data_IF_831474489284
#
_entry.id   IF_831474489284
#
_cell.length_a   1.000
_cell.length_b   1.000
_cell.length_c   1.000
_cell.angle_alpha   90.00
_cell.angle_beta   90.00
_cell.angle_gamma   90.00
#
_symmetry.space_group_name_H-M   'P 1'
#
loop_
_entity.id
_entity.type
_entity.pdbx_description
1 polymer ?
#
# COMPACT_ATOMS: atom_id res chain seq x y z
N UNK A 1 -19.71 28.33 -14.33
CA UNK A 1 -21.45 28.35 -13.76
C UNK A 1 -21.53 26.71 -13.87
N UNK A 2 -22.03 25.86 -13.07
CA UNK A 2 -21.80 24.45 -13.01
C UNK A 2 -23.36 24.64 -13.27
N UNK A 3 -23.43 23.89 -14.66
CA UNK A 3 -24.97 23.68 -15.09
C UNK A 3 -25.69 21.95 -14.10
N UNK A 4 -26.45 22.83 -13.64
CA UNK A 4 -27.29 21.84 -11.92
C UNK A 4 -28.10 20.79 -13.47
N UNK A 5 -27.57 19.53 -13.34
CA UNK A 5 -28.30 18.15 -14.15
C UNK A 5 -29.87 18.77 -14.09
N UNK A 6 -30.42 18.48 -14.92
CA UNK A 6 -32.08 18.65 -14.76
C UNK A 6 -32.39 17.07 -14.50
N UNK A 7 -32.84 17.10 -13.06
CA UNK A 7 -32.98 15.65 -12.17
C UNK A 7 -33.92 15.19 -13.27
N UNK A 8 -34.19 13.92 -14.17
CA UNK A 8 -35.09 12.58 -14.73
C UNK A 8 -36.03 12.43 -13.99
N UNK A 9 -37.41 12.77 -14.66
CA UNK A 9 -38.79 12.72 -13.84
C UNK A 9 -38.66 11.51 -12.85
N UNK A 10 -39.15 11.48 -11.85
CA UNK A 10 -39.39 10.24 -10.16
C UNK A 10 -39.73 9.11 -11.01
N UNK A 11 -39.81 8.79 -12.00
CA UNK A 11 -41.13 7.55 -12.51
C UNK A 11 -40.09 6.95 -13.57
N UNK A 12 -38.81 8.09 -14.16
CA UNK A 12 -37.57 7.40 -15.13
C UNK A 12 -36.14 7.31 -14.21
N UNK A 13 -36.58 7.46 -13.05
CA UNK A 13 -35.50 7.36 -12.02
C UNK A 13 -35.94 6.05 -11.73
N UNK A 14 -37.10 5.62 -11.04
CA UNK A 14 -36.72 4.41 -10.24
C UNK A 14 -36.98 3.61 -11.69
N UNK A 15 -37.19 3.31 -12.70
CA UNK A 15 -37.05 2.26 -13.87
C UNK A 15 -35.61 2.39 -14.08
N UNK A 16 -34.63 3.78 -14.65
CA UNK A 16 -33.37 3.15 -14.58
C UNK A 16 -32.93 1.99 -13.64
N UNK A 17 -33.19 2.89 -12.28
CA UNK A 17 -32.29 2.22 -10.68
C UNK A 17 -32.93 0.52 -10.78
N UNK A 18 -34.35 0.04 -11.33
CA UNK A 18 -34.36 -1.28 -11.19
C UNK A 18 -33.85 -1.77 -12.41
N UNK A 19 -33.74 -1.36 -13.60
CA UNK A 19 -33.08 -1.99 -14.94
C UNK A 19 -31.41 -2.46 -14.19
N UNK A 20 -30.97 -1.15 -13.56
CA UNK A 20 -29.58 -1.03 -12.88
C UNK A 20 -29.00 -2.51 -12.48
N UNK A 21 -30.70 -2.54 -11.21
CA UNK A 21 -30.76 -3.91 -9.99
C UNK A 21 -30.70 -4.91 -10.57
N UNK A 22 -31.82 -4.74 -12.12
CA UNK A 22 -31.79 -6.25 -12.72
C UNK A 22 -30.28 -7.05 -13.84
N UNK A 23 -29.74 -6.29 -14.20
CA UNK A 23 -28.71 -6.22 -14.83
C UNK A 23 -27.32 -6.46 -13.67
N UNK A 24 -27.57 -5.92 -12.86
CA UNK A 24 -26.56 -5.95 -11.52
C UNK A 24 -26.38 -7.23 -11.45
N UNK A 25 -27.45 -7.69 -10.79
CA UNK A 25 -28.26 -9.28 -10.35
C UNK A 25 -27.69 -10.12 -11.68
N UNK A 26 -27.96 -10.21 -12.53
CA UNK A 26 -27.55 -11.11 -13.67
C UNK A 26 -26.35 -10.98 -14.01
N UNK A 27 -25.58 -10.00 -13.65
CA UNK A 27 -24.69 -9.90 -14.03
C UNK A 27 -23.53 -10.50 -12.86
N UNK A 28 -24.00 -10.84 -11.71
CA UNK A 28 -23.28 -11.19 -10.22
C UNK A 28 -23.65 -12.74 -10.47
N UNK A 29 -24.78 -13.25 -10.81
CA UNK A 29 -25.44 -14.89 -11.67
C UNK A 29 -24.20 -15.36 -12.16
N UNK A 30 -23.89 -14.84 -13.32
CA UNK A 30 -22.75 -14.79 -14.68
C UNK A 30 -21.77 -15.39 -13.67
N UNK A 31 -20.81 -14.48 -12.99
CA UNK A 31 -19.66 -14.09 -12.20
C UNK A 31 -19.51 -15.50 -11.25
N UNK A 32 -20.71 -15.60 -10.29
CA UNK A 32 -20.46 -16.93 -9.71
C UNK A 32 -20.35 -18.43 -10.38
N UNK A 33 -21.46 -18.18 -11.34
CA UNK A 33 -21.08 -19.38 -12.37
C UNK A 33 -19.68 -19.48 -12.99
N UNK A 34 -19.49 -18.85 -13.13
CA UNK A 34 -17.92 -18.79 -13.76
C UNK A 34 -16.63 -18.94 -12.86
N UNK A 35 -16.68 -18.06 -11.70
CA UNK A 35 -15.57 -18.31 -10.58
C UNK A 35 -16.03 -19.94 -9.75
N UNK A 36 -17.34 -20.72 -9.70
CA UNK A 36 -17.70 -21.91 -9.35
C UNK A 36 -16.50 -22.38 -10.33
N UNK A 37 -16.64 -22.78 -11.89
CA UNK A 37 -15.74 -23.19 -12.81
C UNK A 37 -14.13 -23.03 -12.69
N UNK A 38 -13.64 -22.08 -12.50
CA UNK A 38 -13.01 -22.01 -12.09
C UNK A 38 -12.01 -22.21 -10.61
N UNK A 39 -13.05 -22.32 -10.00
CA UNK A 39 -12.53 -22.80 -8.56
C UNK A 39 -12.50 -24.67 -8.46
N UNK A 40 -13.20 -25.10 -9.12
CA UNK A 40 -13.14 -26.57 -9.82
C UNK A 40 -11.74 -26.73 -10.32
N UNK A 41 -11.56 -25.91 -11.24
CA UNK A 41 -10.54 -26.18 -12.14
C UNK A 41 -8.71 -26.03 -11.25
N UNK A 42 -8.95 -25.18 -10.33
CA UNK A 42 -7.74 -24.98 -8.94
C UNK A 42 -7.90 -26.49 -8.28
N UNK A 43 -8.80 -26.35 -7.67
CA UNK A 43 -9.15 -28.03 -7.03
C UNK A 43 -8.64 -29.19 -7.41
N UNK A 44 -8.48 -28.83 -8.77
CA UNK A 44 -8.25 -30.31 -9.77
C UNK A 44 -6.43 -30.06 -9.85
N UNK A 45 -5.90 -29.04 -9.77
CA UNK A 45 -4.56 -28.57 -9.66
C UNK A 45 -4.58 -27.84 -11.12
N UNK A 46 -5.26 -27.44 -11.58
CA UNK A 46 -4.75 -26.61 -12.95
C UNK A 46 -4.33 -24.93 -12.26
N UNK A 47 -3.44 -24.53 -13.38
CA UNK A 47 -2.84 -22.82 -12.98
C UNK A 47 -3.47 -22.07 -13.87
N UNK A 48 -4.24 -21.08 -12.74
CA UNK A 48 -4.97 -20.32 -13.38
C UNK A 48 -4.49 -19.38 -13.61
N UNK A 49 -5.11 -18.50 -14.87
CA UNK A 49 -4.18 -17.33 -15.62
C UNK A 49 -4.42 -16.36 -14.40
N UNK A 50 -3.64 -14.94 -14.29
CA UNK A 50 -3.88 -13.63 -13.81
C UNK A 50 -4.77 -13.29 -13.81
N UNK A 51 -5.83 -13.04 -15.01
CA UNK A 51 -7.68 -12.59 -15.11
C UNK A 51 -8.34 -13.83 -14.51
N UNK A 52 -8.36 -15.26 -14.72
CA UNK A 52 -8.64 -16.09 -13.83
C UNK A 52 -8.96 -15.92 -12.06
N UNK A 53 -7.67 -15.83 -11.80
CA UNK A 53 -7.44 -15.39 -10.39
C UNK A 53 -8.21 -14.37 -9.93
N UNK A 54 -7.44 -13.30 -10.27
CA UNK A 54 -8.80 -11.55 -10.27
C UNK A 54 -9.85 -11.62 -9.86
N UNK A 55 -10.60 -12.52 -10.95
CA UNK A 55 -12.02 -12.83 -11.64
C UNK A 55 -12.65 -13.49 -10.12
N UNK A 56 -11.84 -14.58 -9.98
CA UNK A 56 -12.61 -15.64 -8.48
C UNK A 56 -12.37 -14.80 -7.45
N UNK A 57 -11.23 -14.21 -7.06
CA UNK A 57 -10.77 -13.22 -5.71
C UNK A 57 -12.44 -12.27 -5.46
N UNK A 58 -12.46 -11.27 -6.68
CA UNK A 58 -13.47 -10.78 -7.01
C UNK A 58 -14.85 -11.05 -6.82
N UNK A 59 -15.33 -12.27 -7.18
CA UNK A 59 -16.60 -12.70 -6.93
C UNK A 59 -17.52 -13.14 -5.13
N UNK A 60 -15.87 -13.69 -5.03
CA UNK A 60 -15.75 -13.84 -3.60
C UNK A 60 -15.81 -12.94 -2.69
N UNK A 61 -14.61 -11.63 -3.05
CA UNK A 61 -15.27 -11.05 -2.33
C UNK A 61 -16.60 -9.86 -2.23
N UNK A 62 -17.19 -10.22 -3.06
CA UNK A 62 -18.95 -9.35 -3.57
C UNK A 62 -19.53 -10.74 -3.33
N UNK A 63 -19.46 -11.78 -3.26
CA UNK A 63 -20.12 -12.62 -2.52
C UNK A 63 -20.07 -12.82 -0.76
N UNK A 64 -19.03 -12.03 -0.25
CA UNK A 64 -18.98 -12.33 1.22
C UNK A 64 -19.54 -10.98 1.50
N UNK A 65 -19.72 -9.53 0.62
CA UNK A 65 -20.30 -8.26 0.57
C UNK A 65 -21.84 -8.60 0.97
N UNK A 66 -22.34 -9.69 0.16
CA UNK A 66 -23.70 -10.03 0.12
C UNK A 66 -24.15 -10.55 1.12
N UNK A 67 -23.39 -11.76 2.42
CA UNK A 67 -23.91 -11.88 3.05
C UNK A 67 -24.61 -11.09 3.94
N UNK A 68 -23.78 -10.08 4.54
CA UNK A 68 -24.65 -9.15 5.58
C UNK A 68 -25.85 -8.11 5.17
N UNK A 69 -25.85 -8.39 3.53
CA UNK A 69 -26.66 -7.36 2.61
C UNK A 69 -27.75 -8.04 2.47
N UNK A 70 -27.52 -9.65 2.35
CA UNK A 70 -29.00 -10.50 2.53
C UNK A 70 -30.09 -10.39 3.66
N UNK A 71 -29.47 -10.28 4.47
CA UNK A 71 -30.48 -10.09 5.70
C UNK A 71 -31.09 -8.72 5.45
N UNK A 72 -30.86 -7.82 5.11
CA UNK A 72 -31.91 -6.63 4.79
C UNK A 72 -33.15 -7.14 3.72
N UNK A 73 -32.70 -7.81 2.80
CA UNK A 73 -34.01 -8.67 1.97
C UNK A 73 -34.71 -9.90 2.51
N UNK A 74 -34.22 -10.42 3.70
CA UNK A 74 -34.87 -11.84 4.39
C UNK A 74 -35.54 -10.88 5.20
N UNK A 75 -35.14 -10.16 6.28
CA UNK A 75 -36.07 -9.57 7.09
C UNK A 75 -37.03 -8.50 6.74
N UNK A 76 -38.53 -8.73 6.97
CA UNK A 76 -39.29 -7.29 6.26
C UNK A 76 -38.86 -6.06 7.20
N UNK A 77 -39.51 -5.00 6.58
CA UNK A 77 -38.85 -3.67 6.81
C UNK A 77 -37.57 -3.53 6.91
N UNK A 78 -36.40 -4.54 7.19
CA UNK A 78 -35.02 -3.84 6.93
C UNK A 78 -34.45 -3.32 5.78
N UNK A 79 -35.08 -3.18 4.86
CA UNK A 79 -35.13 -2.29 4.08
C UNK A 79 -35.14 -0.87 3.74
N UNK A 80 -35.71 -0.72 4.66
CA UNK A 80 -35.94 1.23 5.36
C UNK A 80 -35.17 1.56 5.76
N UNK A 81 -33.83 0.69 6.95
CA UNK A 81 -32.87 0.93 7.18
C UNK A 81 -31.32 0.75 5.90
N UNK A 82 -31.37 0.62 5.09
CA UNK A 82 -30.28 0.30 3.83
C UNK A 82 -29.78 2.22 3.97
N UNK A 83 -30.62 3.00 3.67
CA UNK A 83 -29.95 3.96 3.27
C UNK A 83 -28.96 4.33 4.75
N UNK A 84 -29.33 4.18 6.42
CA UNK A 84 -28.68 4.57 7.30
C UNK A 84 -27.67 3.56 7.31
N UNK A 85 -27.43 1.93 6.37
CA UNK A 85 -26.59 1.24 6.49
C UNK A 85 -25.52 1.29 5.68
N UNK A 86 -26.21 2.41 4.41
CA UNK A 86 -24.67 2.52 3.43
C UNK A 86 -24.00 4.08 3.96
N UNK A 87 -24.74 4.60 5.15
CA UNK A 87 -24.15 5.30 5.48
C UNK A 87 -23.03 5.28 6.68
N UNK A 88 -23.64 4.08 7.22
CA UNK A 88 -22.33 3.69 7.89
C UNK A 88 -21.41 2.67 7.38
N UNK A 89 -21.37 1.64 6.80
CA UNK A 89 -20.80 1.26 5.86
C UNK A 89 -20.65 1.50 4.32
N UNK A 90 -20.13 2.05 3.84
CA UNK A 90 -19.43 2.79 2.71
C UNK A 90 -19.25 1.81 1.76
N UNK A 91 -19.00 0.71 1.92
CA UNK A 91 -18.51 -0.60 0.81
C UNK A 91 -19.17 -1.84 0.87
N UNK A 92 -20.61 -1.72 1.98
CA UNK A 92 -20.95 -2.71 1.85
C UNK A 92 -22.04 -3.06 0.13
N UNK A 93 -21.96 -2.58 -0.69
CA UNK A 93 -22.74 -3.07 -1.71
C UNK A 93 -21.74 -3.88 -2.39
N UNK A 94 -21.80 -4.91 -3.20
CA UNK A 94 -21.15 -5.31 -4.49
C UNK A 94 -20.82 -4.24 -5.05
N UNK A 95 -19.53 -4.62 -5.79
CA UNK A 95 -19.10 -4.27 -6.96
C UNK A 95 -19.49 -3.83 -8.18
N UNK A 96 -20.48 -4.81 -8.07
CA UNK A 96 -21.37 -4.83 -9.51
C UNK A 96 -22.09 -3.77 -9.69
N UNK A 97 -22.50 -3.19 -8.52
CA UNK A 97 -23.48 -2.01 -8.58
C UNK A 97 -23.37 -0.71 -8.57
N UNK A 98 -21.80 -0.36 -7.95
CA UNK A 98 -21.38 0.63 -7.96
C UNK A 98 -21.27 1.53 -9.39
N UNK A 99 -21.91 2.80 -9.34
CA UNK A 99 -21.70 3.47 -10.77
C UNK A 99 -20.21 3.83 -11.21
N UNK A 100 -20.39 4.31 -12.20
CA UNK A 100 -19.03 5.02 -12.77
C UNK A 100 -18.23 5.53 -12.09
N UNK A 101 -19.07 7.47 -11.77
CA UNK A 101 -19.35 8.40 -11.31
C UNK A 101 -18.24 8.21 -9.85
N UNK A 102 -19.21 7.37 -9.03
CA UNK A 102 -18.74 6.63 -7.46
C UNK A 102 -17.32 6.19 -7.56
N UNK A 103 -16.91 4.81 -8.50
CA UNK A 103 -15.74 4.84 -9.05
C UNK A 103 -14.67 6.00 -9.24
N UNK A 104 -14.88 6.37 -10.07
CA UNK A 104 -13.99 7.90 -10.28
C UNK A 104 -13.74 8.67 -9.11
N UNK A 105 -14.82 8.78 -7.85
CA UNK A 105 -14.68 9.59 -7.02
C UNK A 105 -14.10 8.97 -5.81
N UNK A 106 -14.14 7.73 -5.13
CA UNK A 106 -13.27 6.86 -5.01
C UNK A 106 -11.83 7.05 -5.18
N UNK A 107 -11.21 6.88 -6.51
CA UNK A 107 -10.06 7.23 -7.18
C UNK A 107 -9.67 8.78 -7.12
N UNK A 108 -10.14 9.84 -7.29
CA UNK A 108 -9.99 11.04 -6.67
C UNK A 108 -9.54 11.05 -5.16
N UNK A 109 -10.09 10.78 -4.27
CA UNK A 109 -9.95 10.40 -2.78
C UNK A 109 -8.80 9.91 -2.80
N UNK A 110 -9.10 8.54 -3.23
CA UNK A 110 -7.27 8.03 -2.80
C UNK A 110 -6.36 8.71 -3.03
N UNK A 111 -6.29 8.82 -4.34
CA UNK A 111 -5.14 10.29 -5.13
C UNK A 111 -4.56 11.19 -4.13
N UNK A 112 -5.75 12.43 -3.12
CA UNK A 112 -5.25 12.96 -2.82
C UNK A 112 -4.87 12.52 -0.99
N UNK A 113 -5.17 11.27 -0.64
CA UNK A 113 -4.61 10.73 0.68
C UNK A 113 -3.08 10.42 0.11
N UNK A 114 -2.89 9.61 -1.17
CA UNK A 114 -1.83 9.61 -1.25
C UNK A 114 -1.03 11.14 -1.48
N UNK A 115 -1.04 11.61 -1.60
CA UNK A 115 -0.19 13.07 -2.06
C UNK A 115 0.27 13.51 -0.39
N UNK A 116 -0.74 13.91 0.50
CA UNK A 116 -0.87 14.11 1.32
C UNK A 116 0.07 13.04 2.34
N UNK A 117 -0.08 11.76 2.15
CA UNK A 117 0.30 11.21 3.39
C UNK A 117 2.41 10.89 2.14
N UNK A 118 2.50 10.97 1.50
CA UNK A 118 3.43 11.03 0.60
C UNK A 118 4.54 12.24 1.09
N UNK A 119 3.60 13.53 1.47
CA UNK A 119 3.93 14.52 1.89
C UNK A 119 4.53 14.44 3.59
N UNK A 120 3.69 13.64 4.17
CA UNK A 120 3.71 13.50 5.36
C UNK A 120 4.96 12.56 5.57
N UNK A 121 5.21 11.73 5.02
CA UNK A 121 6.32 10.72 4.83
C UNK A 121 7.15 11.57 4.91
N UNK A 122 7.62 12.41 3.37
CA UNK A 122 8.95 13.00 3.83
C UNK A 122 9.26 14.20 4.62
N UNK A 123 8.18 14.66 5.05
CA UNK A 123 8.58 15.19 6.12
C UNK A 123 9.11 15.06 7.59
N UNK A 124 8.72 13.98 7.94
CA UNK A 124 8.93 13.05 8.97
C UNK A 124 10.00 12.73 8.95
N UNK A 125 10.69 12.57 7.72
CA UNK A 125 11.93 12.27 7.66
C UNK A 125 12.75 13.27 7.42
N UNK A 126 13.16 14.28 6.83
CA UNK A 126 13.75 15.58 6.95
C UNK A 126 13.98 15.91 8.09
N UNK A 127 12.64 15.72 9.27
CA UNK A 127 13.01 15.79 10.21
C UNK A 127 14.03 15.21 11.51
N UNK A 128 13.63 14.14 11.14
CA UNK A 128 14.95 12.88 11.36
C UNK A 128 16.11 13.20 11.35
N UNK A 129 16.18 13.31 10.22
CA UNK A 129 17.52 13.70 9.15
C UNK A 129 18.35 14.80 10.20
N UNK A 130 17.70 15.77 10.44
CA UNK A 130 17.94 17.10 11.16
C UNK A 130 18.79 16.79 12.94
N UNK A 131 17.84 15.98 13.51
CA UNK A 131 18.24 15.58 14.73
C UNK A 131 19.74 15.02 15.17
N UNK A 132 20.44 14.89 14.14
CA UNK A 132 21.94 13.40 14.27
C UNK A 132 22.96 14.05 13.56
N UNK A 133 23.05 15.30 13.04
CA UNK A 133 24.33 15.98 12.75
C UNK A 133 25.31 16.14 14.00
N UNK A 134 25.43 14.75 15.07
CA UNK A 134 26.66 15.34 15.53
C UNK A 134 27.05 13.78 16.56
N UNK A 135 27.19 12.71 16.04
CA UNK A 135 27.57 11.62 16.99
C UNK A 135 28.86 10.87 15.36
N UNK A 136 30.10 11.12 15.47
CA UNK A 136 31.22 10.35 15.23
C UNK A 136 31.19 9.29 15.82
N UNK A 137 30.93 7.93 14.68
CA UNK A 137 31.27 6.86 14.88
C UNK A 137 32.19 6.46 13.73
N UNK A 138 33.37 6.04 15.25
CA UNK A 138 34.33 5.42 14.49
C UNK A 138 34.55 4.15 14.49
N UNK A 139 34.48 3.19 13.16
CA UNK A 139 34.71 2.20 12.43
C UNK A 139 34.05 1.87 11.22
N UNK A 140 34.73 2.71 9.68
CA UNK A 140 34.03 2.42 8.86
C UNK A 140 34.41 1.22 8.12
N UNK A 141 32.94 0.31 8.00
CA UNK A 141 32.84 -0.12 6.42
C UNK A 141 32.02 0.43 5.57
N UNK A 142 32.50 -0.10 4.27
CA UNK A 142 32.14 0.21 3.10
C UNK A 142 30.90 1.17 2.78
N UNK A 143 29.82 0.33 3.80
CA UNK A 143 28.28 0.08 3.67
C UNK A 143 28.41 1.38 4.60
N UNK A 144 28.59 1.96 6.10
CA UNK A 144 28.74 3.09 6.64
C UNK A 144 29.64 4.25 5.86
N UNK A 145 30.32 4.04 5.30
CA UNK A 145 30.86 5.48 4.10
C UNK A 145 30.11 6.01 3.31
N UNK A 146 29.52 4.90 2.67
CA UNK A 146 28.42 4.85 1.99
C UNK A 146 27.28 5.66 1.81
N UNK A 147 26.22 5.71 3.13
CA UNK A 147 25.53 6.22 3.97
C UNK A 147 26.19 8.01 4.17
N UNK A 148 27.04 8.26 4.51
CA UNK A 148 28.24 9.52 5.07
C UNK A 148 27.81 9.95 3.93
N UNK A 149 28.54 9.27 3.02
CA UNK A 149 28.80 10.10 1.54
C UNK A 149 27.02 9.83 0.97
N UNK A 150 26.35 9.60 0.73
CA UNK A 150 24.88 9.64 0.50
C UNK A 150 24.34 10.62 0.84
N UNK A 151 24.29 11.08 2.10
CA UNK A 151 23.37 12.44 3.25
C UNK A 151 24.48 13.66 2.95
N UNK A 152 25.63 13.12 2.34
CA UNK A 152 26.51 14.70 2.38
C UNK A 152 26.69 14.88 1.11
N UNK A 153 26.75 14.35 0.43
CA UNK A 153 26.84 14.49 -1.55
C UNK A 153 25.84 15.53 -1.96
N UNK A 154 25.85 16.34 -3.04
CA UNK A 154 25.51 16.63 -3.75
C UNK A 154 24.80 16.21 -5.10
N UNK A 155 26.17 15.07 -5.18
CA UNK A 155 26.14 14.26 -6.63
C UNK A 155 25.99 13.07 -6.51
N UNK A 156 25.52 12.29 -8.10
CA UNK A 156 25.17 11.06 -8.23
C UNK A 156 25.93 9.90 -8.00
N UNK A 157 25.74 9.28 -7.20
CA UNK A 157 26.28 7.72 -7.19
C UNK A 157 26.35 6.73 -8.86
N UNK A 158 26.73 6.10 -8.56
CA UNK A 158 26.74 5.04 -9.74
C UNK A 158 25.61 4.05 -9.23
N UNK A 159 24.63 3.81 -9.89
CA UNK A 159 23.55 3.21 -10.11
C UNK A 159 23.60 1.91 -9.30
N UNK A 160 24.15 1.12 -9.75
CA UNK A 160 24.79 -0.24 -9.22
C UNK A 160 25.52 -0.39 -7.71
N UNK A 161 26.12 0.38 -7.75
CA UNK A 161 26.22 0.74 -6.11
C UNK A 161 24.71 0.82 -5.60
N UNK A 162 24.12 2.07 -5.76
CA UNK A 162 22.84 2.51 -5.44
C UNK A 162 22.26 1.12 -5.10
N UNK A 163 21.24 0.37 -6.06
CA UNK A 163 21.28 -1.04 -6.36
C UNK A 163 21.70 -1.89 -5.15
N UNK A 164 23.29 -1.92 -5.01
CA UNK A 164 23.68 -3.06 -4.46
C UNK A 164 23.42 -3.16 -2.90
N UNK A 165 23.19 -1.79 -2.65
CA UNK A 165 23.17 -1.19 -1.20
C UNK A 165 21.38 -1.12 -0.62
N UNK A 166 20.35 -0.68 -1.57
CA UNK A 166 19.32 -1.05 -1.35
C UNK A 166 18.43 -2.61 -1.08
N UNK A 167 19.18 -3.44 -1.78
CA UNK A 167 19.12 -4.31 -1.66
C UNK A 167 19.45 -5.37 -0.52
N UNK A 168 20.12 -4.53 0.78
CA UNK A 168 20.62 -5.14 1.45
C UNK A 168 19.21 -4.34 2.96
N UNK A 169 18.20 -3.80 2.27
CA UNK A 169 16.80 -3.45 3.28
C UNK A 169 15.34 -4.28 3.32
N UNK A 170 15.72 -5.37 3.40
CA UNK A 170 14.53 -6.29 3.26
C UNK A 170 13.37 -5.92 4.01
N UNK A 171 12.46 -6.31 3.09
CA UNK A 171 11.13 -6.00 3.73
C UNK A 171 10.67 -5.69 5.47
N UNK A 172 10.79 -6.83 5.87
CA UNK A 172 10.55 -7.08 7.15
C UNK A 172 11.36 -6.14 8.05
N UNK A 173 12.60 -5.97 7.64
CA UNK A 173 13.76 -4.84 8.45
C UNK A 173 13.43 -3.67 8.52
N UNK A 174 12.89 -3.41 7.19
CA UNK A 174 11.91 -1.91 6.96
C UNK A 174 10.92 -1.51 8.01
N UNK A 175 10.41 -2.36 7.84
CA UNK A 175 8.49 -2.61 8.48
C UNK A 175 8.77 -1.94 9.69
N UNK A 176 9.74 -2.70 11.07
CA UNK A 176 9.70 -3.20 12.25
C UNK A 176 10.53 -2.29 12.66
N UNK A 177 11.45 -1.57 12.10
CA UNK A 177 12.06 0.14 12.04
C UNK A 177 10.94 1.29 11.70
N UNK A 178 10.22 1.18 11.06
CA UNK A 178 9.14 2.17 11.15
C UNK A 178 8.20 2.47 12.18
N UNK A 179 7.93 4.25 12.60
CA UNK A 179 6.86 4.31 13.39
C UNK A 179 5.68 4.28 13.06
N UNK A 180 5.21 4.20 14.06
CA UNK A 180 3.62 4.31 13.67
C UNK A 180 2.81 5.07 12.52
N UNK A 181 3.66 6.69 12.77
CA UNK A 181 2.65 7.53 11.89
C UNK A 181 3.52 7.42 10.73
N UNK A 182 4.20 6.61 10.19
CA UNK A 182 4.80 5.84 9.21
C UNK A 182 4.27 4.67 8.65
N UNK A 183 3.99 3.86 9.37
CA UNK A 183 3.04 2.72 9.26
C UNK A 183 1.95 3.30 8.65
N UNK A 184 1.06 3.86 9.45
CA UNK A 184 -0.26 4.45 9.53
C UNK A 184 -0.33 5.17 7.94
N UNK A 185 0.88 5.97 7.15
CA UNK A 185 1.16 6.81 6.28
C UNK A 185 0.83 5.86 4.75
N UNK A 186 1.78 4.54 5.33
CA UNK A 186 2.15 3.82 4.34
C UNK A 186 0.76 2.89 3.79
N UNK A 187 0.06 2.54 5.39
CA UNK A 187 -1.60 1.96 4.78
C UNK A 187 -2.11 2.75 4.12
N UNK A 188 -2.24 3.84 4.26
CA UNK A 188 -3.17 4.80 4.01
C UNK A 188 -2.84 5.48 2.22
N UNK A 189 -1.80 4.95 2.19
CA UNK A 189 -1.28 5.86 0.72
C UNK A 189 -1.41 4.40 0.20
N UNK A 190 -1.14 3.07 0.06
CA UNK A 190 -1.37 1.95 -0.49
C UNK A 190 -2.99 1.47 -0.32
N UNK A 191 -3.84 2.36 0.14
CA UNK A 191 -5.24 2.12 -0.04
C UNK A 191 -5.70 0.98 0.90
N UNK A 192 -4.96 0.72 1.77
CA UNK A 192 -5.38 -0.11 3.16
C UNK A 192 -5.95 0.56 4.29
N UNK A 193 -7.25 -0.06 5.23
CA UNK A 193 -7.82 0.82 5.85
C UNK A 193 -6.18 0.59 7.48
N UNK A 194 -6.36 1.31 7.95
CA UNK A 194 -4.75 1.71 9.16
C UNK A 194 -6.27 1.72 10.26
N UNK A 195 -5.84 0.82 10.79
CA UNK A 195 -6.40 0.98 11.83
C UNK A 195 -5.66 -0.16 12.91
N UNK A 196 -5.81 -0.31 14.35
CA UNK A 196 -5.17 -1.09 15.37
C UNK A 196 -3.84 -0.86 15.13
N UNK A 197 -3.37 -2.24 16.03
CA UNK A 197 -2.10 -2.08 16.80
C UNK A 197 -0.68 -2.48 15.32
N UNK A 198 0.42 -1.52 15.93
CA UNK A 198 1.82 -1.64 15.05
C UNK A 198 1.88 -2.91 14.62
N UNK A 199 1.90 -3.87 15.25
CA UNK A 199 1.97 -5.06 14.96
C UNK A 199 1.04 -5.84 13.32
N UNK A 200 -0.15 -5.01 13.74
CA UNK A 200 -1.15 -5.52 12.66
C UNK A 200 -1.13 -4.90 11.52
N UNK A 201 -0.81 -3.24 11.82
CA UNK A 201 -0.47 -2.45 10.38
C UNK A 201 0.71 -3.25 9.45
N UNK A 202 1.74 -3.16 10.21
CA UNK A 202 3.23 -4.21 9.71
C UNK A 202 2.20 -5.80 9.16
N UNK A 203 1.81 -6.44 9.82
CA UNK A 203 1.06 -7.67 8.93
C UNK A 203 0.56 -7.05 7.82
N UNK A 204 -0.39 -5.92 7.70
CA UNK A 204 -1.24 -5.43 6.55
C UNK A 204 -0.33 -5.07 5.70
N UNK A 205 0.51 -4.55 5.29
CA UNK A 205 1.54 -4.67 4.75
C UNK A 205 2.28 -5.60 4.30
N UNK A 206 2.93 -6.29 4.99
CA UNK A 206 3.43 -7.37 4.75
C UNK A 206 2.43 -8.18 3.71
N UNK A 207 1.39 -8.50 3.87
CA UNK A 207 1.00 -9.62 2.86
C UNK A 207 0.43 -8.77 2.00
N UNK A 208 0.17 -7.09 1.82
CA UNK A 208 0.24 -6.59 0.74
C UNK A 208 1.26 -6.70 -0.09
N UNK A 209 2.27 -6.53 0.25
CA UNK A 209 3.97 -6.78 -0.33
C UNK A 209 4.06 -8.13 -0.94
N UNK A 210 3.99 -9.54 -0.21
CA UNK A 210 3.32 -10.64 -0.85
C UNK A 210 2.35 -10.80 -1.99
N UNK A 211 1.17 -9.89 -1.68
CA UNK A 211 0.10 -10.25 -2.84
C UNK A 211 0.51 -9.33 -4.45
N UNK A 212 1.60 -7.84 -3.93
CA UNK A 212 2.28 -7.39 -5.01
C UNK A 212 3.52 -8.37 -5.83
N UNK A 213 4.05 -9.24 -5.01
CA UNK A 213 5.13 -9.86 -5.32
C UNK A 213 4.72 -11.19 -6.08
N UNK A 214 3.79 -11.41 -5.58
CA UNK A 214 2.94 -12.71 -6.55
C UNK A 214 2.18 -12.40 -7.55
N UNK A 215 1.55 -11.17 -7.87
CA UNK A 215 0.96 -10.30 -9.17
C UNK A 215 2.28 -10.09 -10.23
N UNK A 216 3.31 -9.60 -9.74
CA UNK A 216 4.64 -9.00 -10.26
C UNK A 216 4.78 -10.25 -10.76
N UNK A 217 5.39 -11.51 -10.16
CA UNK A 217 5.56 -12.82 -11.13
C UNK A 217 3.85 -13.24 -12.44
N UNK A 218 3.05 -13.33 -11.83
CA UNK A 218 2.21 -13.23 -13.07
C UNK A 218 2.67 -12.45 -14.17
N UNK A 219 2.30 -11.05 -13.73
CA UNK A 219 2.77 -9.94 -15.14
C UNK A 219 3.85 -10.23 -15.88
N UNK A 220 4.35 -10.87 -15.34
CA UNK A 220 6.22 -11.30 -15.91
C UNK A 220 5.98 -12.22 -16.84
N UNK A 221 4.97 -13.37 -15.95
CA UNK A 221 5.38 -14.57 -16.75
C UNK A 221 4.11 -14.75 -18.02
N UNK A 222 3.19 -13.42 -18.31
CA UNK A 222 2.09 -13.38 -18.91
C UNK A 222 2.23 -12.18 -20.08
N UNK A 223 3.48 -11.31 -19.60
CA UNK A 223 3.43 -10.29 -20.24
C UNK A 223 2.56 -9.02 -19.99
N UNK A 224 3.40 -7.91 -19.95
CA UNK A 224 2.46 -6.75 -19.91
C UNK A 224 1.81 -5.98 -20.62
N UNK A 225 2.38 -6.36 -22.19
CA UNK A 225 1.54 -5.91 -23.21
C UNK A 225 -0.21 -6.83 -23.33
N UNK A 226 0.07 -7.52 -22.68
CA UNK A 226 -1.10 -8.65 -22.68
C UNK A 226 -2.30 -7.71 -21.68
N UNK A 227 -1.72 -6.82 -20.82
CA UNK A 227 -2.42 -6.31 -20.06
C UNK A 227 -3.47 -5.40 -20.67
N UNK A 228 -5.01 -5.22 -20.67
CA UNK A 228 -5.95 -4.28 -21.14
C UNK A 228 -5.93 -2.75 -20.37
N UNK A 229 -6.01 -1.80 -20.54
CA UNK A 229 -6.00 -0.48 -20.03
C UNK A 229 -6.39 -0.23 -18.34
N UNK A 230 -8.03 -0.84 -18.05
CA UNK A 230 -8.46 -1.45 -16.78
C UNK A 230 -7.13 -1.81 -15.99
N UNK A 231 -6.85 -2.90 -16.35
CA UNK A 231 -6.07 -4.51 -15.61
C UNK A 231 -4.50 -3.42 -15.75
N UNK A 232 -4.13 -2.63 -16.78
CA UNK A 232 -2.74 -2.15 -16.14
C UNK A 232 -2.63 -0.72 -15.15
N UNK A 233 -4.00 0.16 -15.34
CA UNK A 233 -4.36 0.82 -14.63
C UNK A 233 -4.42 0.62 -12.89
N UNK A 234 -5.31 -0.51 -12.62
CA UNK A 234 -5.16 -1.54 -11.43
C UNK A 234 -4.32 -1.91 -10.78
N UNK A 235 -2.91 -2.54 -11.68
CA UNK A 235 -1.35 -2.86 -11.85
C UNK A 235 -0.89 -1.69 -11.40
N UNK A 236 -1.22 -0.82 -11.69
CA UNK A 236 -0.70 0.50 -11.14
C UNK A 236 -0.46 1.10 -10.06
N UNK A 237 -2.15 1.33 -9.73
CA UNK A 237 -3.03 1.67 -8.79
C UNK A 237 -2.16 1.04 -7.66
N UNK A 238 -2.24 -0.44 -7.58
CA UNK A 238 -1.89 -1.45 -6.22
C UNK A 238 -0.48 -0.94 -5.64
N UNK A 239 0.31 -1.32 -6.89
CA UNK A 239 1.88 -0.29 -6.57
C UNK A 239 2.13 0.47 -6.23
N UNK A 240 1.15 1.34 -5.50
CA UNK A 240 1.79 3.38 -5.35
C UNK A 240 1.27 3.82 -6.83
N UNK A 241 1.95 3.75 -7.90
CA UNK A 241 1.94 4.24 -9.22
C UNK A 241 1.27 5.14 -9.33
N UNK A 242 1.63 6.22 -10.19
CA UNK A 242 0.58 7.63 -10.55
C UNK A 242 -0.53 7.15 -11.86
N UNK A 243 -1.89 6.93 -11.83
CA UNK A 243 -2.57 6.65 -12.97
C UNK A 243 -3.36 8.01 -13.41
N UNK A 244 -3.74 8.72 -12.12
CA UNK A 244 -4.88 9.85 -12.93
C UNK A 244 -3.67 10.71 -14.00
N UNK A 245 -4.37 11.24 -14.83
CA UNK A 245 -3.34 11.92 -16.05
C UNK A 245 -2.20 11.29 -16.64
N UNK A 246 -2.33 10.17 -16.25
CA UNK A 246 -0.75 9.16 -16.89
C UNK A 246 -1.22 8.70 -18.04
N UNK A 247 -0.63 8.51 -19.54
CA UNK A 247 -1.06 7.97 -20.63
C UNK A 247 -0.55 6.21 -20.63
N UNK A 248 -1.84 5.30 -21.04
CA UNK A 248 -1.49 3.96 -21.12
C UNK A 248 -0.23 3.81 -21.49
N UNK A 249 0.79 4.05 -22.24
CA UNK A 249 2.26 4.22 -22.24
C UNK A 249 2.92 4.47 -21.25
N UNK A 250 2.63 5.21 -20.56
CA UNK A 250 3.16 5.76 -19.19
C UNK A 250 2.78 5.01 -18.09
N UNK A 251 2.41 4.74 -18.39
CA UNK A 251 1.90 3.52 -17.21
C UNK A 251 2.29 2.01 -17.63
N UNK A 252 2.42 2.04 -18.77
CA UNK A 252 3.13 0.67 -19.17
C UNK A 252 4.57 0.86 -18.39
N UNK A 253 5.10 1.66 -19.07
CA UNK A 253 6.63 2.01 -19.01
C UNK A 253 7.14 2.31 -17.05
N UNK A 254 6.00 2.74 -16.07
CA UNK A 254 6.41 3.03 -15.00
C UNK A 254 5.74 1.16 -14.70
N UNK A 255 5.28 0.59 -14.98
CA UNK A 255 4.86 -0.65 -14.28
C UNK A 255 5.89 -1.63 -14.92
N UNK A 256 6.44 -1.49 -16.25
CA UNK A 256 7.81 -2.00 -16.50
C UNK A 256 9.16 -2.04 -15.42
N UNK A 257 9.18 -1.06 -15.41
CA UNK A 257 10.10 -0.57 -14.46
C UNK A 257 9.81 -1.08 -13.30
N UNK A 258 9.08 -0.34 -12.27
CA UNK A 258 8.53 -1.44 -10.71
C UNK A 258 8.91 -2.87 -11.34
N UNK A 259 8.60 -3.69 -12.25
CA UNK A 259 8.34 -5.10 -12.01
C UNK A 259 10.03 -5.28 -12.59
N UNK A 260 11.13 -4.58 -13.02
CA UNK A 260 12.15 -4.76 -13.61
C UNK A 260 12.74 -4.73 -12.15
N UNK A 261 12.97 -3.69 -11.30
CA UNK A 261 13.08 -2.90 -9.98
C UNK A 261 13.02 -4.37 -8.99
N UNK A 262 11.84 -4.91 -9.47
CA UNK A 262 11.10 -6.15 -8.07
C UNK A 262 12.16 -7.16 -8.68
N UNK A 263 11.65 -7.50 -9.14
CA UNK A 263 11.85 -9.06 -9.67
C UNK A 263 13.29 -9.36 -10.05
N UNK A 264 13.69 -8.71 -10.84
CA UNK A 264 15.60 -8.67 -11.74
C UNK A 264 16.17 -8.40 -10.81
N UNK A 265 16.18 -6.77 -10.00
CA UNK A 265 17.00 -6.21 -9.37
C UNK A 265 16.51 -6.78 -7.76
N UNK A 266 15.87 -7.61 -7.62
CA UNK A 266 15.64 -7.98 -6.28
C UNK A 266 15.28 -6.80 -5.15
N UNK A 267 14.67 -5.67 -5.31
CA UNK A 267 14.78 -4.56 -4.74
C UNK A 267 13.56 -4.74 -3.60
N UNK A 268 13.25 -4.36 -2.23
CA UNK A 268 12.53 -4.90 -1.24
C UNK A 268 11.46 -4.00 -1.78
N UNK A 269 9.83 -4.13 -1.82
CA UNK A 269 8.65 -3.93 -1.95
C UNK A 269 8.60 -2.55 -1.07
N UNK A 270 8.69 -2.19 0.12
CA UNK A 270 8.38 -1.89 0.89
C UNK A 270 9.39 -0.63 0.87
N UNK A 271 10.51 -1.04 0.40
CA UNK A 271 11.38 0.51 -0.41
C UNK A 271 11.22 0.78 -1.52
N UNK A 272 10.53 -0.09 -2.47
CA UNK A 272 9.81 0.60 -3.52
C UNK A 272 8.55 1.27 -3.86
N UNK A 273 7.58 0.89 -2.89
CA UNK A 273 6.78 2.29 -1.99
C UNK A 273 7.17 3.23 -2.18
N UNK A 274 8.47 3.22 -0.58
CA UNK A 274 8.32 4.58 -0.14
C UNK A 274 9.05 5.51 -1.34
N UNK A 275 9.69 4.81 -2.27
CA UNK A 275 10.89 5.48 -3.44
C UNK A 275 9.27 5.87 -4.53
N UNK A 276 8.66 5.24 -4.63
CA UNK A 276 7.36 5.94 -5.90
C UNK A 276 6.27 7.01 -5.43
N UNK A 277 5.99 6.97 -3.74
CA UNK A 277 5.88 8.13 -2.90
C UNK A 277 6.59 9.18 -3.07
N UNK A 278 7.56 9.51 -2.83
CA UNK A 278 8.25 10.71 -2.68
C UNK A 278 8.27 10.84 -4.75
N UNK A 279 8.35 9.93 -5.19
CA UNK A 279 8.40 10.52 -6.82
C UNK A 279 7.15 11.09 -6.85
N UNK A 280 6.25 10.81 -6.36
CA UNK A 280 4.81 11.47 -6.43
C UNK A 280 4.48 13.03 -6.46
N UNK A 281 5.73 13.53 -5.51
CA UNK A 281 5.81 14.67 -5.03
C UNK A 281 6.74 15.47 -5.82
N UNK A 282 7.24 14.46 -6.60
CA UNK A 282 8.43 15.48 -7.65
C UNK A 282 7.72 16.58 -8.55
N UNK A 283 8.16 17.57 -9.29
CA UNK A 283 7.22 18.51 -10.04
C UNK A 283 8.06 18.07 -11.02
N UNK A 284 8.86 16.70 -12.14
CA UNK A 284 9.49 16.77 -12.68
C UNK A 284 9.50 15.54 -12.45
N UNK A 285 9.34 14.50 -13.43
CA UNK A 285 9.42 13.08 -13.76
C UNK A 285 11.17 12.59 -13.38
N UNK A 286 11.67 12.70 -11.74
CA UNK A 286 12.52 12.05 -11.34
C UNK A 286 12.77 10.91 -11.63
N UNK A 287 13.58 10.34 -12.31
CA UNK A 287 14.21 9.19 -12.64
C UNK A 287 14.35 8.53 -11.39
N UNK A 288 14.10 6.81 -12.33
CA UNK A 288 13.29 5.78 -10.48
C UNK A 288 15.12 6.28 -9.83
N UNK A 289 16.26 5.82 -10.34
CA UNK A 289 17.30 6.03 -9.22
C UNK A 289 17.27 7.43 -8.53
N UNK A 290 16.77 8.54 -8.98
CA UNK A 290 16.76 10.15 -8.02
C UNK A 290 15.46 9.81 -6.97
N UNK A 291 14.48 9.20 -7.62
CA UNK A 291 13.66 8.77 -6.19
C UNK A 291 14.20 7.82 -5.17
N UNK A 292 15.01 6.50 -6.02
CA UNK A 292 15.85 5.56 -5.06
C UNK A 292 16.66 5.96 -3.94
N UNK A 293 17.62 7.18 -4.36
CA UNK A 293 18.84 7.98 -4.02
C UNK A 293 17.73 9.13 -2.65
N UNK A 294 16.77 9.44 -3.10
CA UNK A 294 16.24 10.39 -2.13
C UNK A 294 15.58 9.93 -1.01
N UNK A 295 15.41 8.20 -1.16
CA UNK A 295 14.15 7.37 -0.13
C UNK A 295 15.55 7.10 0.32
N UNK A 296 16.61 6.57 0.31
CA UNK A 296 17.46 6.17 0.76
C UNK A 296 18.50 7.16 1.85
N UNK A 297 18.51 8.02 1.26
CA UNK A 297 19.24 9.16 2.11
C UNK A 297 18.51 9.55 3.44
N UNK A 298 16.78 9.43 3.33
CA UNK A 298 15.64 9.81 4.17
C UNK A 298 15.22 8.24 5.15
N UNK A 299 15.75 6.95 4.97
CA UNK A 299 16.22 6.25 6.20
C UNK A 299 16.71 6.49 7.55
N UNK A 300 15.57 6.30 8.47
CA UNK A 300 16.19 6.56 9.93
C UNK A 300 17.36 5.69 10.13
N UNK A 301 18.06 6.14 11.31
CA UNK A 301 19.72 5.66 11.49
C UNK A 301 19.23 3.98 12.27
N UNK A 302 18.50 3.91 12.91
CA UNK A 302 17.94 2.59 13.53
C UNK A 302 18.04 1.55 12.72
N UNK A 303 17.49 2.15 11.48
CA UNK A 303 16.96 1.19 10.45
C UNK A 303 18.44 1.00 9.70
N UNK A 304 19.26 1.42 9.59
CA UNK A 304 20.60 1.76 8.88
C UNK A 304 21.76 1.06 9.70
N UNK A 305 21.57 1.26 11.01
CA UNK A 305 22.42 0.47 11.72
C UNK A 305 21.97 -0.82 12.17
N UNK A 306 20.68 -1.37 12.01
CA UNK A 306 20.04 -2.42 11.85
C UNK A 306 20.58 -3.30 10.23
N UNK A 307 20.36 -2.86 9.49
CA UNK A 307 21.05 -3.20 8.70
C UNK A 307 22.42 -3.20 8.29
N UNK A 308 23.24 -2.75 8.70
CA UNK A 308 24.58 -2.77 8.64
C UNK A 308 25.25 -4.16 9.79
N UNK A 309 24.28 -4.01 11.01
CA UNK A 309 24.62 -5.14 11.70
C UNK A 309 24.14 -6.68 11.07
N UNK A 310 23.17 -6.97 10.58
CA UNK A 310 23.01 -7.78 9.39
C UNK A 310 24.01 -8.43 8.43
N UNK A 311 24.03 -7.47 7.71
CA UNK A 311 25.38 -7.73 6.76
C UNK A 311 26.62 -7.72 7.72
N UNK A 312 27.15 -7.45 8.81
CA UNK A 312 28.49 -7.41 9.09
C UNK A 312 28.39 -8.76 9.90
N UNK A 313 27.52 -9.57 9.93
CA UNK A 313 26.95 -10.74 11.03
C UNK A 313 27.07 -11.94 9.95
N UNK A 314 26.39 -11.48 8.28
CA UNK A 314 26.24 -12.38 7.54
C UNK A 314 27.78 -12.50 7.10
N UNK A 315 28.97 -11.59 6.70
CA UNK A 315 30.32 -11.83 6.68
C UNK A 315 31.09 -11.90 7.97
N UNK A 316 30.49 -12.46 9.28
CA UNK A 316 31.59 -12.87 10.32
C UNK A 316 32.22 -11.84 11.22
N UNK A 317 31.83 -10.17 10.41
CA UNK A 317 32.62 -9.44 11.14
C UNK A 317 31.82 -8.38 11.95
N UNK A 318 30.95 -9.22 12.35
CA UNK A 318 30.19 -7.71 13.25
C UNK A 318 30.94 -8.00 14.49
N UNK A 319 31.29 -6.68 15.26
CA UNK A 319 31.55 -6.71 16.67
C UNK A 319 30.67 -6.85 17.93
N UNK A 320 31.17 -7.29 18.86
CA UNK A 320 30.20 -7.06 20.53
C UNK A 320 29.73 -5.46 20.73
N UNK A 321 30.52 -4.69 20.45
CA UNK A 321 30.18 -2.95 20.82
C UNK A 321 28.99 -3.10 19.45
N UNK A 322 29.12 -3.46 18.49
CA UNK A 322 27.73 -2.64 17.39
C UNK A 322 26.74 -3.81 17.74
N UNK A 323 26.66 -4.83 18.29
CA UNK A 323 25.67 -5.67 19.06
C UNK A 323 25.02 -5.13 19.87
N UNK A 324 26.03 -4.31 21.03
CA UNK A 324 25.26 -3.88 22.01
C UNK A 324 25.24 -2.88 21.39
N UNK A 325 25.03 -1.58 20.89
CA UNK A 325 24.23 -0.38 20.43
C UNK A 325 22.99 -0.86 19.37
N UNK A 326 22.81 -1.67 18.91
CA UNK A 326 21.28 -1.98 18.08
C UNK A 326 20.99 -2.79 19.35
N UNK A 327 21.19 -3.44 20.42
CA UNK A 327 20.18 -3.54 20.96
C UNK A 327 19.75 -2.56 21.73
N UNK A 328 20.68 -2.06 22.23
CA UNK A 328 19.99 -1.00 23.13
C UNK A 328 19.13 0.26 22.64
N UNK A 329 19.35 0.93 21.08
CA UNK A 329 18.41 1.26 20.07
C UNK A 329 16.84 0.11 20.64
N UNK A 330 17.17 -0.86 20.36
CA UNK A 330 15.77 -2.00 20.09
C UNK A 330 14.74 -1.41 21.76
N UNK A 331 15.73 -1.41 22.22
CA UNK A 331 15.27 -0.96 23.74
C UNK A 331 14.02 -0.18 24.00
N UNK A 332 15.35 0.98 23.61
CA UNK A 332 14.59 2.51 23.70
C UNK A 332 12.95 2.57 22.69
N UNK A 333 13.43 1.90 21.20
CA UNK A 333 11.66 1.61 20.46
C UNK A 333 10.36 0.76 21.24
N UNK A 334 11.51 -0.04 21.82
CA UNK A 334 10.41 -1.10 22.43
C UNK A 334 9.70 -0.08 24.14
N UNK A 335 10.56 0.21 24.33
CA UNK A 335 9.93 0.93 25.66
C UNK A 335 9.13 2.34 25.07
N UNK A 336 9.26 3.14 24.00
CA UNK A 336 8.69 4.49 23.28
C UNK A 336 6.97 3.54 22.51
N UNK A 337 7.39 1.95 22.31
CA UNK A 337 6.23 1.77 22.27
C UNK A 337 5.44 1.28 23.29
N UNK A 338 5.45 0.80 24.39
CA UNK A 338 4.97 0.76 25.39
C UNK A 338 4.55 2.17 26.02
N UNK A 339 5.44 2.80 26.16
CA UNK A 339 4.49 4.28 26.73
C UNK A 339 3.22 4.80 25.95
N UNK A 340 3.63 4.71 24.92
CA UNK A 340 2.66 4.90 23.25
C UNK A 340 1.38 4.46 23.81
N UNK A 341 1.61 2.96 24.32
CA UNK A 341 0.01 1.98 24.25
C UNK A 341 -0.62 2.44 25.82
N UNK A 342 0.32 2.69 26.46
CA UNK A 342 -0.18 2.99 27.89
C UNK A 342 -1.06 4.63 27.54
N UNK A 343 -0.52 5.49 26.78
CA UNK A 343 -1.34 6.41 26.34
C UNK A 343 -2.55 6.56 25.48
N UNK A 344 -2.59 5.62 24.74
CA UNK A 344 -3.57 4.88 24.07
C UNK A 344 -4.50 4.61 24.77
N UNK A 345 -4.02 3.07 25.88
CA UNK A 345 -4.96 2.81 26.57
C UNK A 345 -6.06 3.37 27.55
N UNK A 346 -5.30 5.24 28.20
CA UNK A 346 -5.36 5.80 29.03
C UNK A 346 -6.49 6.52 28.41
N UNK A 347 -6.51 7.27 27.08
CA UNK A 347 -6.73 8.06 26.11
C UNK A 347 -8.01 7.45 26.42
N UNK A 348 -8.52 5.65 25.68
CA UNK A 348 -9.56 5.23 25.44
C UNK A 348 -10.42 5.09 26.41
N UNK A 349 -9.93 4.64 27.86
CA UNK A 349 -10.33 4.52 29.30
C UNK A 349 -11.24 6.53 29.28
N UNK A 350 -10.55 7.17 29.12
CA UNK A 350 -11.27 8.19 29.19
C UNK A 350 -11.96 8.72 28.06
N UNK A 351 -12.17 8.52 27.13
CA UNK A 351 -13.31 8.83 26.15
C UNK A 351 -14.67 7.78 26.31
N UNK A 352 -14.12 6.56 26.75
CA UNK A 352 -15.03 5.31 27.66
C UNK A 352 -16.32 6.03 28.75
N UNK A 353 -15.48 6.95 29.39
CA UNK A 353 -16.16 7.58 30.75
C UNK A 353 -16.97 8.76 29.68
N UNK A 354 -16.36 9.47 29.49
CA UNK A 354 -16.75 10.55 28.88
C UNK A 354 -18.20 10.13 27.82
N UNK A 355 -18.14 9.30 27.28
CA UNK A 355 -19.56 8.89 26.70
C UNK A 355 -20.10 7.96 27.18
N UNK A 356 -20.54 7.77 28.00
CA UNK A 356 -21.25 7.27 29.32
C UNK A 356 -22.04 8.22 30.31
N UNK A 357 -21.59 9.62 30.93
CA UNK A 357 -21.92 10.99 30.95
C UNK A 357 -22.56 11.49 30.16
#
# INVERSE_FOLDING_TARGET
EVSAKVKKPLKERIKDELLHYWHGTKLLAKEVKISYKLLWRMLKGDNLTRREQRQLRRTAGDLFRLVPFSVFLIVPFMELLLPVALKLFPGMLPSTFESKAEKEEKRRKLLKVRIDMAKFLRETIDDGAVALRGKDSVNTNEFVDFFINLRSSSKPLDIDQLLAIAKKFEDELTLDNLSRPQLLSMCRYMGINAFGTDTFLRYQLRNRMWEIKADDRLIAAEGIEELTPPELMHACMSRGLRTLGASVEEQRTALSHWINLHLEQKLPSTLLVLTYAFALLARTPSSAPEALWTTLSSLPDELVNEAHLKVSEAAGIATVKQRLDVIEEQEELIEDERERRKLEEEAAVRSAKEAEE
#
